data_IF_150362182863
#
_entry.id   IF_150362182863
#
_cell.length_a   1.000
_cell.length_b   1.000
_cell.length_c   1.000
_cell.angle_alpha   90.00
_cell.angle_beta   90.00
_cell.angle_gamma   90.00
#
_symmetry.space_group_name_H-M   'P 1'
#
loop_
_entity.id
_entity.type
_entity.pdbx_description
1 polymer ?
#
# COMPACT_ATOMS: atom_id res chain seq x y z
N UNK A 1 -3.24 16.04 -4.11
CA UNK A 1 -2.00 15.87 -2.89
C UNK A 1 -1.44 14.73 -3.30
N UNK A 2 -0.42 14.09 -4.34
CA UNK A 2 0.32 13.11 -4.46
C UNK A 2 0.95 12.71 -3.40
N UNK A 3 0.34 12.05 -1.97
CA UNK A 3 1.12 11.40 -1.14
C UNK A 3 1.63 10.19 -1.63
N UNK A 4 3.15 10.51 -1.83
CA UNK A 4 3.78 9.20 -2.06
C UNK A 4 3.92 7.78 -1.64
N UNK A 5 2.68 6.99 -2.27
CA UNK A 5 2.44 5.48 -1.44
C UNK A 5 3.77 5.08 -0.64
N UNK A 6 4.83 5.00 -0.96
CA UNK A 6 5.89 4.69 -0.29
C UNK A 6 6.31 5.48 0.92
N UNK A 7 6.33 6.52 1.03
CA UNK A 7 6.06 7.25 2.61
C UNK A 7 4.96 7.09 2.97
N UNK A 8 3.62 6.47 2.40
CA UNK A 8 2.50 6.32 3.56
C UNK A 8 3.17 4.60 3.97
N UNK A 9 3.20 3.87 3.11
CA UNK A 9 3.66 2.55 3.34
C UNK A 9 4.79 2.52 5.03
N UNK A 10 6.02 3.57 4.94
CA UNK A 10 6.94 3.74 5.30
C UNK A 10 6.28 3.94 7.03
N UNK A 11 5.57 5.29 6.87
CA UNK A 11 4.46 5.64 8.23
C UNK A 11 3.66 4.30 8.81
N UNK A 12 2.77 3.45 8.23
CA UNK A 12 2.01 2.55 8.33
C UNK A 12 3.17 1.20 9.17
N UNK A 13 4.33 1.30 8.30
CA UNK A 13 5.35 -0.16 9.12
C UNK A 13 6.17 0.78 10.35
N UNK A 14 6.26 2.15 10.67
CA UNK A 14 6.48 2.53 11.87
C UNK A 14 5.66 2.53 13.04
N UNK A 15 4.12 3.00 12.59
CA UNK A 15 3.33 2.77 13.49
C UNK A 15 3.28 1.29 13.97
N UNK A 16 2.70 0.26 13.16
CA UNK A 16 2.87 -1.30 13.35
C UNK A 16 4.49 -1.61 14.21
N UNK A 17 5.42 -0.93 13.98
CA UNK A 17 6.55 -1.19 15.35
C UNK A 17 6.66 -0.73 16.46
N UNK A 18 5.87 0.51 16.20
CA UNK A 18 5.56 1.02 17.90
C UNK A 18 4.23 0.55 18.45
N UNK A 19 3.18 0.03 17.73
CA UNK A 19 1.74 -1.16 18.35
C UNK A 19 2.43 -2.23 18.82
N UNK A 20 3.49 -2.94 17.94
CA UNK A 20 3.70 -4.16 18.34
C UNK A 20 4.86 -3.78 19.78
N UNK A 21 5.43 -3.07 20.18
CA UNK A 21 6.24 -2.70 21.49
C UNK A 21 5.23 -2.51 22.34
N UNK A 22 3.97 -1.95 22.06
CA UNK A 22 3.32 -1.52 23.09
C UNK A 22 2.43 -2.24 23.91
N UNK A 23 2.60 -3.83 23.08
CA UNK A 23 1.96 -5.02 22.66
C UNK A 23 2.52 -5.96 24.32
N UNK A 24 3.78 -5.62 24.15
CA UNK A 24 4.77 -6.15 25.03
C UNK A 24 4.82 -5.79 26.25
N UNK A 25 4.31 -4.67 27.04
CA UNK A 25 4.38 -3.40 27.87
C UNK A 25 3.49 -4.27 28.92
N UNK A 26 3.62 -4.33 30.43
CA UNK A 26 3.07 -4.75 31.74
C UNK A 26 1.93 -4.26 32.13
N UNK A 27 1.79 -2.74 31.43
CA UNK A 27 0.63 -2.49 31.48
C UNK A 27 -0.70 -2.74 30.72
N UNK A 28 -1.68 -3.27 31.51
CA UNK A 28 -2.87 -4.12 30.72
C UNK A 28 -3.51 -3.07 29.31
N UNK A 29 -3.60 -1.50 30.05
CA UNK A 29 -4.22 -0.56 29.08
C UNK A 29 -3.16 -0.15 27.89
N UNK A 30 -2.03 -0.49 28.19
CA UNK A 30 -0.83 0.02 26.88
C UNK A 30 -0.89 -1.35 25.79
N UNK A 31 -0.95 -2.18 26.57
CA UNK A 31 -0.83 -3.40 25.70
C UNK A 31 -2.48 -3.61 24.55
N UNK A 32 -3.57 -3.28 25.64
CA UNK A 32 -5.13 -3.37 24.46
C UNK A 32 -4.79 -2.30 23.39
N UNK A 33 -4.09 -0.93 23.45
CA UNK A 33 -4.17 0.13 22.60
C UNK A 33 -2.96 -0.47 21.78
N UNK A 34 -1.90 -1.17 22.41
CA UNK A 34 -0.78 -1.83 21.39
C UNK A 34 -1.76 -2.79 20.28
N UNK A 35 -2.06 -3.57 20.97
CA UNK A 35 -2.75 -4.57 19.64
C UNK A 35 -3.89 -3.94 18.85
N UNK A 36 -4.53 -2.76 19.01
CA UNK A 36 -5.43 -2.31 18.49
C UNK A 36 -4.76 -1.47 17.11
N UNK A 37 -3.44 -0.71 17.67
CA UNK A 37 -2.84 -0.25 16.70
C UNK A 37 -2.02 -0.86 15.73
N UNK A 38 -1.32 -1.97 16.56
CA UNK A 38 -1.17 -3.21 15.34
C UNK A 38 -1.99 -4.15 14.64
N UNK A 39 -3.02 -4.21 14.73
CA UNK A 39 -4.31 -4.33 14.02
C UNK A 39 -4.36 -3.39 12.83
N UNK A 40 -4.64 -1.98 13.27
CA UNK A 40 -5.07 -1.14 12.74
C UNK A 40 -3.76 -0.95 11.19
N UNK A 41 -2.59 -1.11 11.55
CA UNK A 41 -1.59 -0.77 10.62
C UNK A 41 -1.06 -1.74 9.82
N UNK A 42 -1.66 -2.91 10.10
CA UNK A 42 -2.05 -3.94 9.07
C UNK A 42 -2.94 -4.20 8.28
N UNK A 43 -4.14 -3.79 8.33
CA UNK A 43 -4.98 -3.36 7.75
C UNK A 43 -4.84 -2.19 6.71
N UNK A 44 -3.88 -1.15 7.27
CA UNK A 44 -3.24 -0.37 6.10
C UNK A 44 -2.86 -0.39 5.71
N UNK A 45 -1.28 -1.26 5.67
CA UNK A 45 -0.55 -1.72 4.85
C UNK A 45 -1.80 -2.89 3.60
N UNK A 46 -2.26 -3.52 3.92
CA UNK A 46 -3.40 -4.35 3.32
C UNK A 46 -4.08 -3.58 2.48
N UNK A 47 -4.52 -2.64 2.75
CA UNK A 47 -5.27 -0.88 1.78
C UNK A 47 -4.12 -0.82 0.81
N UNK A 48 -2.85 -0.32 1.10
CA UNK A 48 -1.67 -0.03 0.32
C UNK A 48 -1.44 -1.03 -0.92
N UNK A 49 -1.64 -2.03 -0.09
CA UNK A 49 -1.04 -3.28 -1.06
C UNK A 49 -2.45 -3.74 -2.44
N UNK A 50 -3.29 -3.55 -1.86
CA UNK A 50 -5.08 -3.53 -2.73
C UNK A 50 -4.70 -2.21 -3.50
N UNK A 51 -4.23 -0.94 -3.38
CA UNK A 51 -3.99 -0.26 -4.08
C UNK A 51 -3.04 -0.13 -5.24
N UNK A 52 -1.96 -0.51 -4.81
CA UNK A 52 -0.94 -0.95 -5.55
C UNK A 52 -1.51 -1.76 -6.67
N UNK A 53 -1.95 -3.02 -6.16
CA UNK A 53 -2.32 -3.99 -7.09
C UNK A 53 -3.52 -3.31 -8.52
N UNK A 54 -4.13 -2.52 -7.87
CA UNK A 54 -5.28 -1.76 -8.73
C UNK A 54 -4.44 -0.59 -10.15
N UNK A 55 -3.26 -0.22 -9.38
CA UNK A 55 -2.78 0.84 -10.01
C UNK A 55 -2.22 -0.17 -11.29
N UNK A 56 -1.07 -1.70 -10.86
CA UNK A 56 -0.58 -2.39 -11.95
C UNK A 56 -1.81 -2.54 -12.86
N UNK A 57 -3.19 -2.80 -12.71
CA UNK A 57 -3.71 -3.53 -13.48
C UNK A 57 -3.98 -2.51 -14.39
N UNK A 58 -4.45 -1.27 -13.96
CA UNK A 58 -4.54 0.23 -14.77
C UNK A 58 -2.77 0.64 -15.68
N UNK A 59 -1.85 0.27 -15.23
CA UNK A 59 -0.67 0.03 -15.91
C UNK A 59 -0.53 -0.81 -17.22
N UNK A 60 -1.06 -1.82 -16.60
CA UNK A 60 -1.00 -2.89 -17.41
C UNK A 60 -1.90 -3.10 -18.94
N UNK A 61 -3.28 -2.61 -18.51
CA UNK A 61 -4.08 -2.35 -19.59
C UNK A 61 -3.73 -0.89 -20.87
N UNK A 62 -3.30 -0.35 -19.78
CA UNK A 62 -2.69 1.06 -20.92
C UNK A 62 -1.13 0.94 -21.51
N UNK A 63 -0.34 -0.35 -21.31
CA UNK A 63 0.32 -0.66 -21.86
C UNK A 63 0.19 -1.50 -22.98
N UNK A 64 -0.69 -2.50 -22.81
CA UNK A 64 -1.52 -3.09 -23.96
C UNK A 64 -2.07 -2.35 -24.94
N UNK A 65 -2.89 -1.23 -24.47
CA UNK A 65 -3.66 -0.40 -25.09
C UNK A 65 -2.30 0.49 -26.37
N UNK A 66 -1.11 0.76 -25.65
CA UNK A 66 -0.02 1.75 -25.93
C UNK A 66 0.69 0.67 -27.65
N UNK A 67 0.79 -0.22 -27.34
CA UNK A 67 1.27 -1.75 -28.27
C UNK A 67 0.46 -1.85 -29.22
N UNK A 68 -1.09 -2.16 -28.96
CA UNK A 68 -1.83 -1.75 -30.66
C UNK A 68 -1.92 -0.99 -30.80
N UNK A 69 -2.14 0.26 -30.55
CA UNK A 69 -2.26 1.55 -31.28
C UNK A 69 -0.90 1.88 -32.29
N UNK A 70 0.46 1.48 -31.40
CA UNK A 70 1.22 1.53 -31.81
C UNK A 70 1.84 0.55 -32.66
N UNK A 71 1.07 -0.64 -33.09
CA UNK A 71 0.98 -1.16 -34.20
C UNK A 71 0.03 -1.21 -35.34
N UNK A 72 -0.70 -0.51 -35.01
CA UNK A 72 -1.63 0.31 -36.16
C UNK A 72 -0.81 1.47 -36.61
N UNK A 73 -0.44 2.24 -35.70
CA UNK A 73 0.41 3.26 -36.59
C UNK A 73 1.45 2.81 -37.23
N UNK A 74 2.02 1.63 -37.02
CA UNK A 74 3.48 1.31 -37.99
C UNK A 74 2.96 0.72 -39.28
N UNK A 75 1.50 -0.10 -39.30
CA UNK A 75 0.52 -0.92 -40.66
C UNK A 75 0.36 0.39 -41.68
N UNK A 76 -0.16 1.75 -41.08
CA UNK A 76 -0.47 2.96 -41.21
C UNK A 76 0.28 3.94 -41.86
N UNK A 77 1.91 3.48 -41.99
CA UNK A 77 2.99 4.38 -42.47
C UNK A 77 3.69 3.61 -43.70
#
# INVERSE_FOLDING_TARGET
>A
MRINLKTFEFVAAMILGIGVMASLCAFREIRLIGYIVSVGSVYLLYQIDRERARQRHRAAFYRRMGRIVASRLADAA
#
